data_IF_373249572037
#
_entry.id   IF_373249572037
#
_cell.length_a   1.000
_cell.length_b   1.000
_cell.length_c   1.000
_cell.angle_alpha   90.00
_cell.angle_beta   90.00
_cell.angle_gamma   90.00
#
_symmetry.space_group_name_H-M   'P 1'
#
loop_
_entity.id
_entity.type
_entity.pdbx_description
1 polymer ?
#
# COMPACT_ATOMS: atom_id res chain seq x y z
N UNK A 1 10.56 -0.03 4.23
CA UNK A 1 10.19 0.77 3.29
C UNK A 1 8.87 1.73 3.67
N UNK A 2 8.11 1.25 4.15
CA UNK A 2 6.78 1.13 4.91
C UNK A 2 6.70 2.34 5.81
N UNK A 3 7.63 1.73 6.80
CA UNK A 3 7.60 2.60 7.81
C UNK A 3 8.23 4.47 7.55
N UNK A 4 9.07 4.35 6.61
CA UNK A 4 9.73 5.76 6.12
C UNK A 4 8.50 6.40 5.35
N UNK A 5 7.95 5.91 4.74
CA UNK A 5 6.67 6.95 4.12
C UNK A 5 5.66 6.99 5.17
N UNK A 6 5.30 6.21 5.69
CA UNK A 6 4.69 6.53 7.10
C UNK A 6 4.69 7.78 7.68
N UNK A 7 6.27 7.78 8.23
CA UNK A 7 6.79 8.84 8.84
C UNK A 7 6.80 10.01 7.87
N UNK A 8 6.99 10.13 7.04
CA UNK A 8 7.16 11.47 5.87
C UNK A 8 5.74 11.82 5.97
N UNK A 9 4.50 11.50 5.46
CA UNK A 9 3.06 11.40 5.66
C UNK A 9 2.62 12.22 6.56
N UNK A 10 3.19 11.51 8.19
CA UNK A 10 2.87 12.24 9.35
C UNK A 10 3.84 13.43 9.58
N UNK A 11 5.01 13.56 8.88
CA UNK A 11 5.37 14.64 9.37
C UNK A 11 4.66 15.55 8.36
N UNK A 12 4.27 15.33 6.79
CA UNK A 12 3.79 15.90 6.15
C UNK A 12 2.20 16.68 6.60
N UNK A 13 1.68 15.93 7.42
CA UNK A 13 -0.02 16.17 8.38
C UNK A 13 0.35 17.37 9.16
N UNK A 14 1.55 16.87 10.20
CA UNK A 14 2.00 17.98 11.06
C UNK A 14 2.37 19.35 10.32
N UNK A 15 3.33 19.62 9.17
CA UNK A 15 3.35 20.47 8.47
C UNK A 15 2.24 21.21 7.67
N UNK A 16 0.73 20.56 8.12
CA UNK A 16 -0.54 21.12 7.24
C UNK A 16 -0.53 20.97 5.87
N UNK A 17 0.44 20.05 5.41
CA UNK A 17 0.12 20.01 4.14
C UNK A 17 -0.72 18.55 3.09
N UNK A 18 -1.49 18.30 4.79
CA UNK A 18 -2.67 16.88 4.35
C UNK A 18 -3.44 17.25 5.71
N UNK A 19 -4.80 17.25 4.91
CA UNK A 19 -5.74 17.82 6.39
C UNK A 19 -5.74 16.54 6.99
N UNK A 20 -6.39 16.53 8.29
CA UNK A 20 -6.43 15.61 9.22
C UNK A 20 -7.13 14.18 8.54
N UNK A 21 -8.22 14.98 7.98
CA UNK A 21 -8.97 13.58 7.37
C UNK A 21 -8.75 12.69 5.99
N UNK A 22 -7.61 13.47 5.49
CA UNK A 22 -6.43 12.97 4.77
C UNK A 22 -5.67 12.14 4.72
N UNK A 23 -5.30 11.95 5.98
CA UNK A 23 -4.19 10.95 6.52
C UNK A 23 -3.84 9.33 5.99
N UNK A 24 -3.54 9.22 5.06
CA UNK A 24 -3.10 8.14 4.25
C UNK A 24 -2.46 6.82 5.15
N UNK A 25 -3.44 6.15 4.92
CA UNK A 25 -2.62 4.59 5.90
C UNK A 25 -1.29 3.98 5.01
N UNK A 26 -0.66 3.83 5.50
CA UNK A 26 0.54 2.78 4.71
C UNK A 26 0.55 1.80 5.70
N UNK A 27 0.48 0.48 5.01
CA UNK A 27 1.00 -0.71 5.59
C UNK A 27 1.11 -1.62 4.87
N UNK A 28 1.75 -2.77 5.19
CA UNK A 28 2.39 -4.25 4.01
C UNK A 28 0.45 -4.77 3.68
N UNK A 29 0.28 -5.91 2.39
CA UNK A 29 -0.73 -6.12 2.27
C UNK A 29 -1.43 -7.26 2.71
N UNK A 30 -0.28 -7.68 3.93
CA UNK A 30 -0.53 -8.82 4.73
C UNK A 30 -1.72 -8.27 5.80
N UNK A 31 -1.37 -7.22 6.29
CA UNK A 31 -2.04 -6.37 7.25
C UNK A 31 -2.98 -5.53 6.95
N UNK A 32 -3.39 -5.93 5.46
CA UNK A 32 -4.52 -5.40 4.89
C UNK A 32 -5.93 -6.74 4.77
N UNK A 33 -5.67 -7.47 5.07
CA UNK A 33 -6.21 -9.08 5.21
C UNK A 33 -7.35 -8.75 5.93
N UNK A 34 -8.79 -8.34 5.19
CA UNK A 34 -9.93 -8.42 6.32
C UNK A 34 -10.45 -6.67 6.38
N UNK A 35 -9.48 -5.85 5.70
CA UNK A 35 -10.01 -4.67 6.27
C UNK A 35 -10.04 -4.03 4.48
N UNK A 36 -10.30 -2.54 4.17
CA UNK A 36 -11.25 -2.36 3.28
C UNK A 36 -10.71 -0.67 2.87
N UNK A 37 -10.92 0.04 1.82
CA UNK A 37 -10.60 1.08 1.47
C UNK A 37 -10.90 1.38 0.79
N UNK A 38 -11.89 3.15 0.12
CA UNK A 38 -12.29 3.70 -1.39
C UNK A 38 -11.05 3.67 -2.27
N UNK A 39 -10.58 4.00 -2.15
CA UNK A 39 -8.87 3.88 -2.90
C UNK A 39 -7.92 3.29 -2.07
N UNK A 40 -6.97 2.78 -2.93
CA UNK A 40 -5.65 1.87 -2.61
C UNK A 40 -5.16 2.45 -3.57
N UNK A 41 -3.56 2.76 -3.42
CA UNK A 41 -2.51 2.78 -3.94
C UNK A 41 -1.24 1.44 -3.77
N UNK A 42 -0.77 1.14 -5.04
CA UNK A 42 -0.08 0.08 -4.54
C UNK A 42 1.33 0.11 -5.25
N UNK A 43 2.12 0.28 -4.40
CA UNK A 43 4.01 0.50 -4.68
C UNK A 43 3.88 -0.60 -4.91
N UNK A 44 4.63 -0.76 -5.91
CA UNK A 44 5.62 -2.15 -6.84
C UNK A 44 7.14 -1.62 -6.58
N UNK A 45 7.70 -2.13 -5.18
CA UNK A 45 9.12 -2.06 -4.82
C UNK A 45 9.79 -3.13 -5.49
N UNK A 46 9.74 -3.22 -6.62
CA UNK A 46 11.06 -4.21 -7.35
C UNK A 46 10.75 -3.65 -8.88
N UNK A 47 12.00 -2.65 -9.20
CA UNK A 47 11.54 -2.17 -10.49
C UNK A 47 12.39 -3.59 -11.50
N UNK A 48 12.70 -4.48 -11.54
CA UNK A 48 13.43 -5.66 -12.04
C UNK A 48 13.02 -6.93 -11.47
N UNK A 49 11.84 -7.26 -11.41
CA UNK A 49 11.61 -8.98 -11.40
C UNK A 49 12.59 -10.03 -11.68
N UNK A 50 13.87 -9.76 -11.25
CA UNK A 50 14.26 -11.12 -11.28
C UNK A 50 13.36 -12.44 -11.30
N UNK A 51 12.77 -13.47 -12.42
CA UNK A 51 11.54 -14.44 -11.95
C UNK A 51 11.87 -14.83 -10.46
N UNK A 52 12.83 -15.32 -9.89
CA UNK A 52 13.10 -15.87 -8.83
C UNK A 52 13.43 -15.79 -7.50
N UNK A 53 13.21 -13.70 -7.58
CA UNK A 53 13.11 -12.81 -6.40
C UNK A 53 12.22 -11.76 -6.43
N UNK A 54 10.82 -12.43 -6.68
CA UNK A 54 9.57 -12.09 -6.63
C UNK A 54 9.35 -12.05 -5.17
N UNK A 55 8.81 -10.87 -4.63
CA UNK A 55 8.22 -11.09 -3.33
C UNK A 55 6.54 -10.57 -2.71
N UNK A 56 6.50 -10.76 -2.10
CA UNK A 56 4.95 -10.75 -1.66
C UNK A 56 3.79 -11.15 -2.58
N UNK A 57 2.82 -9.82 -3.36
CA UNK A 57 1.84 -10.92 -4.02
C UNK A 57 2.08 -10.42 -5.59
N UNK A 58 3.58 -10.22 -5.29
CA UNK A 58 3.72 -10.62 -7.26
C UNK A 58 3.99 -12.23 -7.72
N UNK A 59 4.53 -13.14 -6.31
CA UNK A 59 4.59 -14.23 -6.54
C UNK A 59 3.63 -15.23 -5.45
N UNK A 60 2.84 -14.66 -4.87
CA UNK A 60 1.92 -15.60 -4.01
C UNK A 60 0.34 -15.09 -4.47
N UNK A 61 -0.39 -15.66 -5.23
CA UNK A 61 -1.66 -15.83 -5.20
C UNK A 61 -2.69 -15.57 -4.36
N UNK A 62 -2.59 -16.01 -3.00
CA UNK A 62 -3.23 -15.56 -2.17
C UNK A 62 -2.84 -13.99 -1.71
N UNK A 63 -1.72 -13.59 -1.77
CA UNK A 63 -1.13 -12.14 -1.33
C UNK A 63 -1.60 -10.61 -2.34
N UNK A 64 -1.70 -11.92 -3.56
CA UNK A 64 -2.27 -10.93 -5.25
C UNK A 64 -4.07 -10.70 -4.97
N UNK A 65 -4.73 -11.80 -4.19
CA UNK A 65 -5.82 -11.72 -4.01
C UNK A 65 -6.49 -10.75 -3.12
N UNK A 66 -5.65 -10.95 -1.80
CA UNK A 66 -5.84 -9.90 -0.60
C UNK A 66 -5.96 -8.04 -1.41
N UNK A 67 -4.51 -8.32 -2.18
CA UNK A 67 -4.25 -6.74 -2.73
C UNK A 67 -5.23 -6.38 -3.87
N UNK A 68 -5.65 -7.06 -4.61
CA UNK A 68 -6.81 -6.85 -5.94
C UNK A 68 -8.15 -6.59 -4.93
N UNK A 69 -8.44 -6.93 -3.87
CA UNK A 69 -10.00 -7.00 -3.18
C UNK A 69 -9.97 -6.30 -2.09
N UNK A 70 -9.07 -4.95 -1.44
CA UNK A 70 -9.23 -3.99 -0.48
C UNK A 70 -10.12 -2.87 -0.90
N UNK A 71 -10.04 -2.72 -2.03
CA UNK A 71 -10.77 -1.56 -2.66
C UNK A 71 -12.22 -1.91 -3.29
N UNK A 72 -12.94 -0.39 -2.57
CA UNK A 72 -14.57 -0.39 -3.24
C UNK A 72 -15.01 0.50 -4.54
N UNK A 73 -14.13 1.35 -4.60
CA UNK A 73 -14.36 2.32 -6.05
C UNK A 73 -12.67 2.24 -6.82
N UNK A 74 -11.84 2.45 -6.35
CA UNK A 74 -10.58 2.67 -7.29
C UNK A 74 -9.10 2.40 -6.92
N UNK A 75 -8.16 1.79 -7.69
CA UNK A 75 -6.95 0.99 -7.23
C UNK A 75 -5.87 0.99 -8.56
N UNK A 76 -4.38 2.23 -7.69
CA UNK A 76 -3.81 2.61 -8.95
C UNK A 76 -2.55 1.19 -8.28
N UNK A 77 -1.74 1.11 -9.23
CA UNK A 77 -0.63 0.30 -9.32
C UNK A 77 0.54 1.07 -9.92
#
# INVERSE_FOLDING_TARGET
>A
QVVRIRQALYKAGRDGLLPASDLLIVVTIDSMQGKESNSIIFDWLVSQPDLNKGIGFTVNDNRGNVAMTRMREAMMI
#
